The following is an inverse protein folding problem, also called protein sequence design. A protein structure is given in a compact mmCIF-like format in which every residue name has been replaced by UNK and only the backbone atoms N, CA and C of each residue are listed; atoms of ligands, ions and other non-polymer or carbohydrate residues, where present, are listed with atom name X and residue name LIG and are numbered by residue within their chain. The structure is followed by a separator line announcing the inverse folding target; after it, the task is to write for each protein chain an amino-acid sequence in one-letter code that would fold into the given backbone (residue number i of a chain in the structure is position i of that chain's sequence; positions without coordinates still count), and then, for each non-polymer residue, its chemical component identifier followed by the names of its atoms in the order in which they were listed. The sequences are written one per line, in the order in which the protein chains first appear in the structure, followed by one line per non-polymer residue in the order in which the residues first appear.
data_IF_201994496315
#
_entry.id   IF_201994496315
#
_cell.length_a   1.000
_cell.length_b   1.000
_cell.length_c   1.000
_cell.angle_alpha   90.00
_cell.angle_beta   90.00
_cell.angle_gamma   90.00
#
_symmetry.space_group_name_H-M   'P 1'
#
loop_
_entity.id
_entity.type
_entity.pdbx_description
1 polymer ?
#
# COMPACT_ATOMS: atom_id res chain seq x y z
N UNK A 1 15.52 -0.62 -23.59
CA UNK A 1 14.11 -0.08 -23.69
C UNK A 1 13.38 0.35 -22.45
N UNK A 2 13.08 1.22 -22.25
CA UNK A 2 12.81 1.84 -20.95
C UNK A 2 11.24 1.25 -20.84
N UNK A 3 10.60 1.12 -22.00
CA UNK A 3 9.22 0.65 -21.70
C UNK A 3 8.90 -1.15 -21.33
N UNK A 4 10.17 -1.66 -21.16
CA UNK A 4 10.23 -3.02 -20.75
C UNK A 4 10.64 -3.27 -19.38
N UNK A 5 11.58 -2.16 -18.95
CA UNK A 5 12.00 -1.87 -17.16
C UNK A 5 10.93 -1.07 -16.49
N UNK A 6 10.00 -0.48 -17.47
CA UNK A 6 9.67 0.17 -16.34
C UNK A 6 8.22 -0.68 -16.30
N UNK A 7 7.34 -1.04 -17.17
CA UNK A 7 6.88 -2.59 -17.58
C UNK A 7 6.80 -2.95 -16.08
N UNK A 8 8.25 -3.81 -15.89
CA UNK A 8 8.50 -4.96 -14.97
C UNK A 8 8.13 -4.39 -13.39
N UNK A 9 8.51 -3.16 -13.51
CA UNK A 9 8.15 -2.43 -12.00
C UNK A 9 7.02 -2.24 -11.63
N UNK A 10 6.23 -1.47 -13.26
CA UNK A 10 4.53 -1.92 -12.50
C UNK A 10 4.17 -2.98 -12.63
N UNK A 11 4.16 -4.18 -12.56
CA UNK A 11 3.75 -5.05 -12.40
C UNK A 11 2.94 -5.82 -10.74
N UNK A 12 4.54 -4.91 -10.11
CA UNK A 12 4.05 -5.08 -8.68
C UNK A 12 2.98 -4.08 -8.00
N UNK A 13 3.19 -3.13 -8.79
CA UNK A 13 2.07 -2.23 -8.39
C UNK A 13 0.48 -2.51 -8.82
N UNK A 14 0.79 -2.93 -10.22
CA UNK A 14 -0.26 -3.73 -10.68
C UNK A 14 -1.35 -4.54 -9.72
N UNK A 15 -0.57 -5.35 -9.01
CA UNK A 15 -1.09 -6.28 -8.06
C UNK A 15 -1.91 -5.56 -6.99
N UNK A 16 -1.20 -4.48 -6.53
CA UNK A 16 -1.98 -3.21 -5.84
C UNK A 16 -2.95 -2.79 -6.00
N UNK A 17 -3.01 -2.23 -7.69
CA UNK A 17 -3.50 -1.70 -8.13
C UNK A 17 -5.31 -2.63 -8.37
N UNK A 18 -4.86 -4.15 -8.74
CA UNK A 18 -6.21 -4.73 -8.81
C UNK A 18 -6.89 -5.01 -7.61
N UNK A 19 -6.31 -5.14 -6.14
CA UNK A 19 -7.16 -5.08 -5.07
C UNK A 19 -7.76 -3.82 -5.21
N UNK A 20 -7.13 -2.85 -5.13
CA UNK A 20 -7.71 -1.48 -4.63
C UNK A 20 -9.60 -1.46 -5.46
N UNK A 21 -9.08 -1.50 -7.26
CA UNK A 21 -10.16 -1.54 -8.01
C UNK A 21 -11.20 -2.54 -7.43
N UNK A 22 -10.94 -4.06 -6.74
CA UNK A 22 -11.84 -4.53 -6.67
C UNK A 22 -12.51 -4.12 -5.37
N UNK A 23 -12.30 -3.31 -4.74
CA UNK A 23 -12.73 -2.71 -3.37
C UNK A 23 -13.47 -1.59 -3.46
N UNK A 24 -13.47 -1.01 -5.24
CA UNK A 24 -14.14 0.34 -5.32
C UNK A 24 -13.20 1.24 -4.97
N UNK A 25 -11.61 1.34 -5.15
CA UNK A 25 -10.24 2.30 -4.60
C UNK A 25 -9.61 2.87 -5.45
N UNK A 26 -9.28 3.89 -5.22
CA UNK A 26 -8.43 4.65 -6.15
C UNK A 26 -6.75 3.98 -5.50
N UNK A 27 -6.12 2.86 -6.33
CA UNK A 27 -4.71 3.46 -6.02
C UNK A 27 -4.08 4.36 -6.32
N UNK A 28 -3.89 5.16 -6.05
CA UNK A 28 -2.67 6.51 -6.22
C UNK A 28 -3.02 7.01 -4.89
N UNK A 29 -4.22 6.91 -4.11
CA UNK A 29 -4.89 7.46 -3.09
C UNK A 29 -4.93 6.84 -1.95
N UNK A 30 -4.74 5.38 -1.88
CA UNK A 30 -4.76 4.22 -1.16
C UNK A 30 -4.13 3.58 -0.77
N UNK A 31 -3.28 3.61 1.08
CA UNK A 31 -2.78 2.91 1.18
C UNK A 31 -2.98 1.24 1.21
N UNK A 32 -2.55 0.71 0.73
CA UNK A 32 -2.50 -0.98 0.62
C UNK A 32 -1.67 -1.55 0.54
N UNK A 33 -1.57 -2.99 1.48
CA UNK A 33 -0.16 -3.89 0.48
C UNK A 33 -0.77 -5.41 0.20
N UNK A 34 -0.23 -5.89 -0.59
CA UNK A 34 -0.26 -7.43 -0.99
C UNK A 34 0.17 -7.90 -0.09
N UNK A 35 -0.13 -9.24 1.07
CA UNK A 35 0.30 -9.70 1.24
C UNK A 35 -0.18 -10.99 2.30
N UNK A 36 0.36 -12.39 2.81
CA UNK A 36 -0.67 -13.13 3.18
C UNK A 36 0.02 -13.31 4.92
N UNK A 37 -1.62 -12.48 5.55
CA UNK A 37 -1.27 -12.28 6.93
C UNK A 37 -1.62 -13.58 7.50
N UNK A 38 -2.11 -14.03 7.15
CA UNK A 38 -2.48 -15.18 7.71
C UNK A 38 -1.10 -16.41 8.11
N UNK A 39 0.03 -16.15 7.84
CA UNK A 39 1.35 -17.26 7.99
C UNK A 39 1.94 -16.38 9.08
N UNK A 40 2.57 -15.55 9.13
CA UNK A 40 2.98 -14.28 10.03
C UNK A 40 3.36 -13.28 9.70
N UNK A 41 3.79 -12.19 10.42
CA UNK A 41 4.16 -11.01 10.26
C UNK A 41 5.64 -10.86 9.54
N UNK A 42 6.02 -12.32 9.57
CA UNK A 42 7.85 -12.80 8.34
C UNK A 42 7.27 -12.20 7.10
N UNK A 43 6.25 -12.54 7.07
CA UNK A 43 5.99 -12.88 5.30
C UNK A 43 6.32 -11.60 3.93
N UNK A 44 6.87 -11.49 3.46
CA UNK A 44 7.55 -10.57 2.36
C UNK A 44 5.99 -9.88 1.84
N UNK A 45 6.43 -8.40 1.36
CA UNK A 45 4.74 -7.92 0.64
C UNK A 45 4.93 -8.05 -0.38
N UNK A 46 4.12 -8.61 -1.36
CA UNK A 46 4.10 -8.94 -2.77
C UNK A 46 4.02 -7.25 -3.43
N UNK A 47 3.14 -6.46 -2.94
CA UNK A 47 2.92 -5.48 -3.65
C UNK A 47 2.59 -3.86 -2.80
N UNK A 48 3.09 -2.56 -3.04
CA UNK A 48 2.60 -2.16 -1.85
C UNK A 48 2.37 -0.83 -2.68
N UNK A 49 1.01 -0.25 -2.74
CA UNK A 49 0.62 1.22 -3.12
C UNK A 49 1.83 2.38 -3.05
N UNK A 50 1.90 3.05 -4.44
CA UNK A 50 2.51 4.24 -3.93
C UNK A 50 2.18 4.97 -3.26
N UNK A 51 1.27 5.89 -2.81
CA UNK A 51 0.94 6.50 -2.05
C UNK A 51 1.27 5.82 -0.26
N UNK A 52 1.39 4.78 -0.07
CA UNK A 52 2.29 3.78 0.81
C UNK A 52 3.62 3.70 1.07
N UNK A 53 4.44 3.76 -0.17
CA UNK A 53 5.76 3.81 -0.76
C UNK A 53 6.13 5.19 -0.36
N UNK A 54 5.23 6.56 -0.06
CA UNK A 54 5.85 7.55 -0.39
C UNK A 54 6.01 8.21 1.75
N UNK A 55 5.65 7.10 2.22
CA UNK A 55 6.13 7.28 3.91
C UNK A 55 7.78 6.68 3.85
N UNK A 56 8.14 6.14 2.97
CA UNK A 56 9.33 5.38 2.98
C UNK A 56 9.26 4.29 3.27
N UNK A 57 8.52 3.28 2.75
CA UNK A 57 8.14 2.11 2.62
C UNK A 57 8.34 1.46 1.60
N UNK A 58 9.18 0.34 1.71
CA UNK A 58 9.95 -0.46 0.89
C UNK A 58 8.87 -1.49 0.07
N UNK A 59 8.88 -1.72 -1.25
CA UNK A 59 8.50 -2.52 -2.15
C UNK A 59 8.46 -3.64 -2.04
N UNK A 60 9.34 -4.33 -1.25
CA UNK A 60 10.75 -5.55 -1.04
C UNK A 60 10.22 -5.77 0.27
N UNK A 61 9.45 -5.22 0.82
CA UNK A 61 9.83 -5.88 2.85
C UNK A 61 9.02 -6.76 3.15
N UNK A 62 9.21 -6.65 4.38
CA UNK A 62 8.24 -8.05 5.04
C UNK A 62 7.13 -7.05 5.80
N UNK A 63 6.31 -7.78 6.22
CA UNK A 63 4.90 -7.07 6.53
C UNK A 63 5.19 -7.10 8.46
N UNK A 64 6.22 -6.97 8.72
CA UNK A 64 6.68 -6.23 10.26
C UNK A 64 7.32 -5.41 9.63
N UNK A 65 7.92 -5.16 8.65
CA UNK A 65 8.67 -4.06 8.74
C UNK A 65 7.92 -2.46 7.94
N UNK A 66 7.01 -3.08 6.88
CA UNK A 66 5.97 -2.19 6.58
C UNK A 66 5.12 -1.64 8.27
N UNK A 67 4.52 -2.76 9.05
CA UNK A 67 3.99 -2.14 10.39
C UNK A 67 4.98 -0.99 11.60
N UNK A 68 6.38 -1.39 11.46
CA UNK A 68 7.22 -0.59 11.73
C UNK A 68 7.33 0.64 11.27
N UNK A 69 7.84 0.73 9.86
CA UNK A 69 7.48 1.63 9.53
C UNK A 69 6.77 2.98 9.45
N UNK A 70 5.09 2.04 9.45
CA UNK A 70 3.85 3.10 9.43
C UNK A 70 4.42 3.59 11.06
N UNK A 71 4.20 2.25 11.65
CA UNK A 71 4.36 3.09 13.38
C UNK A 71 5.19 4.20 13.60
N UNK A 72 6.33 4.44 13.32
CA UNK A 72 7.42 5.07 12.90
C UNK A 72 6.97 6.88 11.97
N UNK A 73 6.16 6.63 11.46
CA UNK A 73 5.83 7.70 10.76
C UNK A 73 4.52 8.39 11.42
N UNK A 74 3.59 7.19 12.26
CA UNK A 74 2.30 7.81 13.22
C UNK A 74 2.95 8.29 14.11
N UNK A 75 4.39 8.31 14.75
CA UNK A 75 5.05 8.58 15.68
C UNK A 75 5.05 10.50 15.25
N UNK A 76 5.98 10.31 14.18
CA UNK A 76 6.53 11.80 13.83
C UNK A 76 4.95 12.48 13.79
N UNK A 77 3.89 12.09 12.93
CA UNK A 77 2.81 12.47 13.15
C UNK A 77 1.67 13.16 14.00
N UNK A 78 2.63 12.22 15.25
CA UNK A 78 1.34 12.85 16.77
C UNK A 78 2.18 13.92 16.90
N UNK A 79 3.69 14.11 16.70
CA UNK A 79 4.50 14.92 17.58
C UNK A 79 4.11 16.27 16.57
N UNK A 80 3.61 16.53 15.52
CA UNK A 80 3.54 17.21 15.07
C UNK A 80 1.80 17.62 14.53
N UNK A 81 1.39 16.55 15.23
CA UNK A 81 -0.48 17.16 15.61
C UNK A 81 -0.83 17.95 16.03
N UNK A 82 -1.79 18.68 16.22
CA UNK A 82 -2.51 19.82 17.22
C UNK A 82 -2.62 18.85 18.50
N UNK A 83 -1.49 19.96 19.68
CA UNK A 83 -2.12 18.95 21.00
C UNK A 83 -1.42 17.74 21.07
N UNK A 84 -0.71 17.70 19.85
CA UNK A 84 0.57 16.40 20.24
C UNK A 84 -0.81 14.71 20.43
N UNK A 85 -1.74 15.03 19.85
CA UNK A 85 -2.79 13.84 19.77
C UNK A 85 -2.83 13.50 18.28
N UNK A 86 -3.51 11.97 17.98
CA UNK A 86 -4.11 11.97 17.02
C UNK A 86 -5.36 10.86 16.76
N UNK A 87 -6.43 11.79 16.50
CA UNK A 87 -7.94 11.13 16.49
C UNK A 87 -8.53 10.47 15.06
N UNK A 88 -8.51 9.69 15.73
CA UNK A 88 -8.66 8.75 14.14
C UNK A 88 -7.02 7.83 13.63
N UNK A 89 -7.98 7.32 12.38
CA UNK A 89 -6.69 6.65 11.17
C UNK A 89 -7.39 7.04 10.24
N UNK A 90 -6.88 7.02 8.75
CA UNK A 90 -7.52 6.92 7.42
C UNK A 90 -6.11 6.10 6.47
N UNK A 91 -7.03 5.37 5.68
CA UNK A 91 -5.82 4.38 4.48
C UNK A 91 -5.66 5.52 3.12
N UNK A 92 -6.37 6.32 3.26
CA UNK A 92 -6.33 7.54 2.08
C UNK A 92 -5.24 8.42 1.98
N UNK A 93 -4.43 8.47 1.43
CA UNK A 93 -3.11 9.70 1.19
C UNK A 93 -4.19 10.76 1.15
N UNK A 94 -5.39 11.40 0.45
CA UNK A 94 -5.71 12.72 0.49
C UNK A 94 -6.20 13.41 1.79
N UNK A 95 -6.81 12.35 2.75
CA UNK A 95 -7.38 11.93 3.97
C UNK A 95 -6.15 12.80 4.92
N UNK A 96 -5.28 11.96 4.90
CA UNK A 96 -3.85 12.14 5.58
C UNK A 96 -3.18 13.31 5.63
N UNK A 97 -3.43 14.05 4.33
CA UNK A 97 -2.75 15.06 3.83
C UNK A 97 -3.82 16.28 4.21
N UNK A 98 -5.11 16.53 4.12
CA UNK A 98 -5.77 17.39 4.68
C UNK A 98 -6.16 17.28 6.36
N UNK A 99 -5.79 16.44 6.72
CA UNK A 99 -6.23 15.94 8.08
C UNK A 99 -4.88 15.64 9.16
N UNK A 100 -4.04 16.41 9.70
CA UNK A 100 -2.55 16.15 10.54
C UNK A 100 -3.22 15.21 11.89
N UNK A 101 -4.28 15.51 12.21
CA UNK A 101 -4.94 14.54 13.74
C UNK A 101 -5.10 13.09 13.20
N UNK A 102 -4.90 12.44 11.48
CA UNK A 102 -5.42 11.37 11.22
C UNK A 102 -4.14 10.59 11.73
N UNK A 103 -3.97 9.38 11.64
CA UNK A 103 -2.75 8.45 11.98
C UNK A 103 -2.98 7.72 10.60
N UNK A 104 -1.65 7.25 10.24
CA UNK A 104 -1.52 6.06 8.80
C UNK A 104 -1.95 5.34 9.21
N UNK A 105 -3.15 4.57 8.31
CA UNK A 105 -3.66 3.23 8.34
C UNK A 105 -3.16 2.44 7.33
N UNK A 106 -3.55 1.25 6.58
CA UNK A 106 -3.38 0.39 5.49
C UNK A 106 -4.21 -0.55 5.39
N UNK A 107 -4.72 -0.99 4.46
CA UNK A 107 -5.34 -2.24 3.91
C UNK A 107 -4.45 -3.50 3.75
N UNK A 108 -4.36 -4.79 4.48
CA UNK A 108 -3.75 -5.79 4.03
C UNK A 108 -4.69 -6.58 3.36
N UNK A 109 -4.45 -6.99 2.17
CA UNK A 109 -4.87 -7.85 1.26
C UNK A 109 -4.41 -9.53 0.98
N UNK A 110 -5.05 -10.32 1.21
CA UNK A 110 -3.99 -11.65 0.73
C UNK A 110 -3.98 -11.70 -0.59
N UNK A 111 -2.88 -12.10 -1.02
CA UNK A 111 -2.39 -12.39 -2.67
C UNK A 111 -3.56 -13.18 -3.25
N UNK A 112 -3.78 -13.26 -4.62
CA UNK A 112 -4.57 -13.76 -5.26
C UNK A 112 -4.02 -14.18 -6.70
N UNK A 113 -2.83 -14.51 -6.92
CA UNK A 113 -1.75 -14.80 -7.78
C UNK A 113 -3.01 -14.93 -9.69
N UNK A 114 -3.75 -16.40 -9.20
CA UNK A 114 -4.64 -16.69 -10.59
C UNK A 114 -5.18 -15.17 -10.61
N UNK A 115 -5.73 -15.18 -9.79
CA UNK A 115 -6.60 -13.72 -10.11
C UNK A 115 -5.59 -12.82 -11.10
N UNK A 116 -4.91 -12.38 -10.08
CA UNK A 116 -3.39 -11.24 -11.28
C UNK A 116 -3.41 -11.73 -12.76
N UNK A 117 -3.26 -12.75 -12.64
CA UNK A 117 -2.58 -13.10 -14.11
C UNK A 117 -3.52 -13.33 -14.94
N UNK A 118 -4.62 -13.95 -14.82
CA UNK A 118 -6.20 -13.96 -15.25
C UNK A 118 -6.41 -12.43 -15.73
N UNK A 119 -6.40 -11.14 -15.09
CA UNK A 119 -6.38 -10.09 -15.49
C UNK A 119 -5.54 -9.13 -15.86
N UNK A 120 -4.17 -9.81 -16.18
CA UNK A 120 -2.72 -9.25 -16.68
C UNK A 120 -3.18 -9.86 -18.49
N UNK A 121 -3.67 -11.26 -18.66
CA UNK A 121 -4.08 -11.80 -19.83
C UNK A 121 -5.45 -10.98 -20.43
N UNK A 122 -5.99 -10.57 -19.75
CA UNK A 122 -7.51 -10.03 -19.91
C UNK A 122 -6.44 -8.31 -20.77
N UNK A 123 -5.89 -7.82 -19.46
CA UNK A 123 -5.32 -6.53 -20.40
C UNK A 123 -4.54 -6.33 -21.57
N UNK A 124 -3.62 -7.50 -21.53
CA UNK A 124 -2.78 -7.56 -22.75
C UNK A 124 -3.87 -7.82 -24.01
N UNK A 125 -4.73 -8.85 -24.00
CA UNK A 125 -5.75 -9.35 -25.51
C UNK A 125 -6.21 -7.74 -25.47
N UNK A 126 -7.02 -6.86 -24.61
CA UNK A 126 -7.63 -5.79 -25.10
C UNK A 126 -6.39 -4.66 -26.14
#
# INVERSE_FOLDING_TARGET
MKDRTYIAIDLKSFYASVECRERGLDPLDTNLVVADESRTDKTICLAVTPSLKSYGISGRGRLFEVKQRVKEANAGRQHDAPGHRLDGTSHFFSELQADPSLAIDFIIAPPRMAYYMESVSYTHLL
#
